data_IF_325346946298
#
_entry.id   IF_325346946298
#
_cell.length_a   1.000
_cell.length_b   1.000
_cell.length_c   1.000
_cell.angle_alpha   90.00
_cell.angle_beta   90.00
_cell.angle_gamma   90.00
#
_symmetry.space_group_name_H-M   'P 1'
#
loop_
_entity.id
_entity.type
_entity.pdbx_description
1 polymer ?
#
# COMPACT_ATOMS: atom_id res chain seq x y z
N UNK A 1 -12.25 -21.88 26.08
CA UNK A 1 -10.80 -22.31 25.00
C UNK A 1 -11.69 -22.21 23.51
N UNK A 2 -11.40 -20.55 23.10
CA UNK A 2 -11.73 -21.02 21.54
C UNK A 2 -10.25 -20.37 20.51
N UNK A 3 -9.80 -21.52 20.16
CA UNK A 3 -8.92 -21.14 19.42
C UNK A 3 -9.10 -20.94 18.34
N UNK A 4 -8.95 -19.27 17.97
CA UNK A 4 -9.13 -18.23 16.52
C UNK A 4 -8.06 -19.10 16.31
N UNK A 5 -8.62 -19.72 14.72
CA UNK A 5 -8.29 -20.53 14.11
C UNK A 5 -7.27 -19.41 13.55
N UNK A 6 -5.81 -19.92 13.26
CA UNK A 6 -4.83 -18.82 12.32
C UNK A 6 -4.80 -18.70 10.91
N UNK A 7 -6.02 -18.18 10.79
CA UNK A 7 -6.44 -18.16 9.13
C UNK A 7 -5.34 -17.57 8.43
N UNK A 8 -4.41 -17.96 7.95
CA UNK A 8 -3.64 -17.21 6.72
C UNK A 8 -3.92 -16.58 5.77
N UNK A 9 -3.74 -14.95 5.91
CA UNK A 9 -3.53 -13.99 5.29
C UNK A 9 -3.34 -14.15 3.49
N UNK A 10 -4.25 -14.10 2.57
CA UNK A 10 -3.58 -14.22 1.19
C UNK A 10 -2.91 -12.89 0.62
N UNK A 11 -1.59 -12.72 0.90
CA UNK A 11 -1.54 -11.31 0.74
C UNK A 11 -1.14 -11.24 -1.07
N UNK A 12 -1.09 -12.47 -1.68
CA UNK A 12 -1.32 -12.25 -3.20
C UNK A 12 -2.91 -11.99 -4.07
N UNK A 13 -3.45 -12.50 -3.45
CA UNK A 13 -5.11 -12.15 -3.97
C UNK A 13 -5.44 -10.51 -3.48
N UNK A 14 -4.89 -10.06 -2.21
CA UNK A 14 -5.39 -8.95 -1.76
C UNK A 14 -4.34 -7.79 -2.56
N UNK A 15 -3.01 -7.94 -2.96
CA UNK A 15 -1.97 -7.41 -4.09
C UNK A 15 -2.66 -7.39 -5.29
N UNK A 16 -3.13 -8.55 -6.23
CA UNK A 16 -3.79 -8.69 -7.10
C UNK A 16 -4.90 -7.65 -7.23
N UNK A 17 -5.87 -7.90 -6.23
CA UNK A 17 -7.18 -6.94 -6.70
C UNK A 17 -6.67 -5.41 -6.42
N UNK A 18 -5.48 -5.24 -5.45
CA UNK A 18 -5.24 -3.82 -5.22
C UNK A 18 -4.24 -3.30 -6.21
N UNK A 19 -3.81 -3.48 -7.08
CA UNK A 19 -3.16 -3.61 -8.88
C UNK A 19 -4.43 -3.51 -9.59
N UNK A 20 -5.57 -3.97 -9.59
CA UNK A 20 -6.31 -3.93 -10.64
C UNK A 20 -7.30 -2.36 -10.30
N UNK A 21 -7.18 -1.94 -8.72
CA UNK A 21 -7.79 -0.60 -8.52
C UNK A 21 -6.74 0.24 -8.04
N UNK A 22 -5.68 0.33 -8.25
CA UNK A 22 -4.48 1.22 -8.19
C UNK A 22 -4.27 2.40 -7.96
N UNK A 23 -4.91 3.01 -8.87
CA UNK A 23 -5.51 4.78 -9.02
C UNK A 23 -6.57 5.15 -7.83
N UNK A 24 -7.07 3.98 -7.29
CA UNK A 24 -8.27 4.51 -6.37
C UNK A 24 -7.74 3.85 -4.76
N UNK A 25 -6.08 2.78 -4.96
CA UNK A 25 -5.93 2.57 -4.18
C UNK A 25 -4.79 3.75 -2.99
N UNK A 26 -3.85 4.21 -4.55
CA UNK A 26 -3.03 5.16 -4.07
C UNK A 26 -3.48 6.52 -3.81
N UNK A 27 -4.96 6.91 -4.61
CA UNK A 27 -5.75 8.00 -4.20
C UNK A 27 -5.77 7.88 -2.80
N UNK A 28 -6.46 7.06 -1.91
CA UNK A 28 -6.69 6.90 -0.59
C UNK A 28 -5.73 7.05 0.39
N UNK A 29 -4.43 6.19 0.20
CA UNK A 29 -3.73 6.06 1.13
C UNK A 29 -2.82 7.47 1.06
N UNK A 30 -2.84 8.11 -0.64
CA UNK A 30 -1.92 9.02 -0.46
C UNK A 30 -2.58 10.22 -1.19
N UNK A 31 -3.56 10.70 -0.71
CA UNK A 31 -4.43 11.80 -1.12
C UNK A 31 -4.37 13.11 -1.47
N UNK A 32 -3.08 13.82 -1.01
CA UNK A 32 -2.14 14.81 -1.63
C UNK A 32 -0.88 14.81 -2.72
N UNK A 33 -1.26 13.20 -2.96
CA UNK A 33 -0.15 12.86 -4.52
C UNK A 33 -0.93 13.16 -5.69
N UNK A 34 -0.40 13.01 -6.08
CA UNK A 34 -0.60 13.15 -8.00
C UNK A 34 0.29 12.34 -8.66
N UNK A 35 -0.55 12.05 -10.10
CA UNK A 35 -0.30 11.44 -11.17
C UNK A 35 0.44 11.58 -11.95
N UNK A 36 1.59 11.13 -12.19
CA UNK A 36 2.90 11.41 -13.13
C UNK A 36 3.14 10.99 -14.11
N UNK A 37 2.35 10.82 -15.35
CA UNK A 37 2.85 9.28 -15.81
C UNK A 37 2.47 7.95 -15.34
N UNK A 38 3.37 7.05 -15.24
CA UNK A 38 2.97 5.43 -14.56
C UNK A 38 3.12 6.08 -13.50
N UNK A 39 3.63 6.78 -13.14
CA UNK A 39 4.26 7.04 -11.30
C UNK A 39 2.88 7.88 -10.60
N UNK A 40 2.63 7.59 -9.40
CA UNK A 40 2.30 8.50 -8.16
C UNK A 40 3.01 8.91 -7.37
N UNK A 41 3.16 10.45 -7.46
CA UNK A 41 4.20 11.37 -6.54
C UNK A 41 3.37 11.89 -5.51
N UNK A 42 3.98 11.72 -4.38
CA UNK A 42 3.28 12.05 -3.04
C UNK A 42 4.45 12.33 -2.12
N UNK A 43 4.06 13.08 -0.85
CA UNK A 43 4.79 13.34 0.12
C UNK A 43 5.25 12.08 0.92
N UNK A 44 6.21 11.76 1.54
CA UNK A 44 6.29 10.49 2.36
C UNK A 44 5.67 11.01 3.43
N UNK A 45 4.43 9.90 4.14
CA UNK A 45 3.65 10.69 5.12
C UNK A 45 4.50 10.36 6.45
N UNK A 46 5.62 9.37 6.21
CA UNK A 46 6.32 8.81 7.79
C UNK A 46 7.47 10.50 8.19
N UNK A 47 7.75 10.71 6.65
CA UNK A 47 9.32 11.66 7.08
C UNK A 47 8.76 13.47 7.80
N UNK A 48 9.84 13.59 8.61
CA UNK A 48 9.76 14.71 8.87
C UNK A 48 9.71 16.21 8.20
N UNK A 49 10.38 16.51 6.91
CA UNK A 49 10.61 17.12 5.97
C UNK A 49 9.50 17.07 4.61
N UNK A 50 8.92 17.64 4.36
CA UNK A 50 7.75 17.62 3.24
C UNK A 50 8.27 18.06 1.79
N UNK A 51 9.82 17.61 1.67
CA UNK A 51 10.15 17.20 -0.12
C UNK A 51 9.46 16.41 -0.63
N UNK A 52 8.58 17.18 -1.56
CA UNK A 52 7.97 16.88 -2.54
C UNK A 52 8.63 15.99 -4.02
N UNK A 53 7.97 14.95 -3.96
CA UNK A 53 8.69 14.24 -5.63
C UNK A 53 9.86 13.22 -5.17
N UNK A 54 10.19 12.86 -3.87
CA UNK A 54 10.99 11.18 -3.66
C UNK A 54 9.95 10.54 -3.76
N UNK A 55 8.79 10.54 -2.82
CA UNK A 55 7.98 9.22 -2.69
C UNK A 55 7.29 9.09 -3.96
N UNK A 56 7.53 8.00 -4.23
CA UNK A 56 6.87 7.60 -5.80
C UNK A 56 6.13 6.17 -5.75
N UNK A 57 5.28 5.89 -6.19
CA UNK A 57 4.47 4.05 -6.52
C UNK A 57 4.38 4.21 -8.13
N UNK A 58 4.99 3.03 -8.49
CA UNK A 58 4.83 2.78 -9.86
C UNK A 58 3.72 1.95 -10.00
N UNK A 59 2.94 2.94 -10.94
CA UNK A 59 1.23 2.39 -11.39
C UNK A 59 0.77 1.30 -11.87
N UNK A 60 1.96 0.52 -12.47
CA UNK A 60 1.55 -0.62 -13.31
C UNK A 60 2.21 -1.99 -12.22
N UNK A 61 3.14 -2.49 -11.66
CA UNK A 61 3.72 -2.48 -10.95
C UNK A 61 3.49 -2.82 -9.26
N UNK A 62 2.83 -1.37 -9.05
CA UNK A 62 2.58 -1.22 -7.45
C UNK A 62 3.73 -1.12 -6.54
N UNK A 63 4.74 -1.30 -6.89
CA UNK A 63 5.94 -1.30 -6.24
C UNK A 63 6.24 0.60 -5.93
N UNK A 64 7.34 0.78 -4.71
CA UNK A 64 7.02 1.94 -4.07
C UNK A 64 8.33 2.32 -3.62
N UNK A 65 8.71 3.52 -3.43
CA UNK A 65 10.02 4.04 -3.03
C UNK A 65 10.00 5.29 -2.32
N UNK A 66 10.38 5.36 -1.24
CA UNK A 66 11.17 6.76 -1.14
C UNK A 66 12.84 7.67 -1.32
N UNK A 67 13.18 8.24 -2.82
CA UNK A 67 14.32 8.13 -2.86
C UNK A 67 15.59 8.53 -1.93
N UNK A 68 14.47 9.55 -1.28
CA UNK A 68 15.56 10.57 -0.03
C UNK A 68 15.68 9.71 1.17
N UNK A 69 14.70 9.03 1.60
CA UNK A 69 14.80 8.07 2.87
C UNK A 69 16.07 6.77 2.60
N UNK A 70 15.02 6.48 1.52
CA UNK A 70 15.94 4.58 0.61
C UNK A 70 14.51 3.72 1.52
N UNK A 71 14.04 4.32 1.88
CA UNK A 71 12.21 2.58 2.33
C UNK A 71 11.73 2.58 0.89
N UNK A 72 11.51 1.83 0.74
CA UNK A 72 11.28 0.84 -0.52
C UNK A 72 10.12 -0.50 -0.09
N UNK A 73 8.69 -0.77 -1.05
CA UNK A 73 8.46 -2.16 -0.98
C UNK A 73 7.73 -2.56 -2.33
N UNK A 74 7.10 -3.71 -2.08
CA UNK A 74 7.53 -4.55 -3.49
C UNK A 74 5.98 -4.48 -4.07
N UNK A 75 5.28 -3.84 -3.35
CA UNK A 75 3.67 -4.31 -3.41
C UNK A 75 2.46 -3.43 -2.87
N UNK A 76 1.06 -2.94 -3.07
CA UNK A 76 0.76 -2.65 -2.60
C UNK A 76 0.03 -2.18 -1.05
N UNK A 77 0.27 -3.67 -0.35
CA UNK A 77 0.32 -4.12 1.04
C UNK A 77 1.26 -3.48 1.85
N UNK A 78 2.29 -4.09 1.55
CA UNK A 78 3.67 -3.20 2.04
C UNK A 78 3.66 -1.38 2.06
N UNK A 79 3.11 -1.41 1.14
CA UNK A 79 3.13 0.39 0.90
C UNK A 79 1.66 0.65 2.06
N UNK A 80 0.60 0.17 1.89
CA UNK A 80 -0.54 0.47 2.95
C UNK A 80 0.06 0.24 4.24
N UNK A 81 0.76 -0.86 4.29
CA UNK A 81 1.45 -0.90 5.99
C UNK A 81 2.35 0.28 6.21
N UNK A 82 3.01 0.32 5.24
CA UNK A 82 3.88 1.66 5.55
C UNK A 82 3.48 2.76 5.74
N UNK A 83 2.45 3.41 4.53
CA UNK A 83 1.45 4.72 5.11
C UNK A 83 0.53 4.65 6.53
N UNK A 84 0.16 3.76 6.48
CA UNK A 84 -0.75 3.73 7.97
C UNK A 84 -0.05 3.16 9.36
N UNK A 85 1.65 2.99 9.38
CA UNK A 85 2.38 2.05 10.41
C UNK A 85 1.75 0.85 11.19
N UNK A 86 1.23 0.21 10.74
CA UNK A 86 0.78 -1.01 10.72
C UNK A 86 1.16 -2.32 10.63
N UNK A 87 0.83 -3.43 10.59
CA UNK A 87 1.54 -4.48 10.16
C UNK A 87 1.35 -5.06 9.11
N UNK A 88 2.08 -5.58 7.90
CA UNK A 88 1.76 -5.71 6.68
C UNK A 88 0.08 -7.07 6.70
N UNK A 89 0.04 -7.71 7.81
CA UNK A 89 -1.36 -8.06 8.43
C UNK A 89 -2.32 -7.55 8.26
N UNK A 90 -2.16 -6.85 9.21
CA UNK A 90 -3.62 -5.42 9.35
C UNK A 90 -3.84 -4.72 8.02
N UNK A 91 -2.44 -4.51 7.52
CA UNK A 91 -2.41 -3.57 6.19
C UNK A 91 -3.65 -4.30 5.30
N UNK A 92 -3.12 -5.72 4.72
CA UNK A 92 -4.13 -6.65 3.81
C UNK A 92 -4.69 -6.62 3.81
N UNK A 93 -5.48 -7.27 5.74
CA UNK A 93 -6.95 -7.05 5.92
C UNK A 93 -7.97 -5.79 5.92
N UNK A 94 -7.19 -4.83 6.16
CA UNK A 94 -8.20 -3.33 6.05
C UNK A 94 -8.12 -3.40 4.32
N UNK A 95 -7.00 -3.36 3.80
CA UNK A 95 -7.20 -2.62 2.41
C UNK A 95 -8.04 -4.14 1.63
N UNK A 96 -7.97 -5.15 2.35
CA UNK A 96 -9.05 -6.46 1.14
C UNK A 96 -10.32 -6.10 1.83
N UNK A 97 -10.85 -5.72 3.43
CA UNK A 97 -11.96 -4.86 3.52
C UNK A 97 -12.20 -3.58 2.44
N UNK A 98 -11.49 -2.89 2.13
CA UNK A 98 -11.94 -1.84 1.37
C UNK A 98 -12.23 -1.75 -0.07
N UNK A 99 -11.50 -3.14 -0.48
CA UNK A 99 -11.84 -3.68 -1.92
C UNK A 99 -12.82 -4.63 -2.42
N UNK A 100 -13.13 -4.79 -1.34
CA UNK A 100 -14.69 -5.69 -0.94
C UNK A 100 -13.75 -7.56 -1.47
N UNK A 101 -12.71 -8.09 -0.97
CA UNK A 101 -12.18 -8.86 -1.37
C UNK A 101 -12.26 -9.97 -0.09
N UNK A 102 -12.09 -11.32 0.45
CA UNK A 102 -11.99 -12.38 1.18
C UNK A 102 -10.26 -12.41 1.56
N UNK A 103 -9.66 -11.93 2.53
CA UNK A 103 -7.97 -11.74 3.03
C UNK A 103 -7.42 -12.99 3.16
N UNK A 104 -8.58 -14.26 3.58
CA UNK A 104 -8.29 -14.98 4.28
C UNK A 104 -7.68 -15.78 3.03
N UNK A 105 -6.78 -17.15 3.00
CA UNK A 105 -6.70 -18.25 2.08
C UNK A 105 -7.71 -19.22 2.13
#
# INVERSE_FOLDING_TARGET
MTGATNRRVDFGRVNAAALRNIDAVVRGLLPSGRREASEWVAHNPNRSDKRLGSFKVNLITGKWGDFSSGDRGGDLVSLAAFVTRTSQRDACIRLAESLGVHPFE
#
